data_IF_959763007297
#
_entry.id   IF_959763007297
#
_cell.length_a   1.000
_cell.length_b   1.000
_cell.length_c   1.000
_cell.angle_alpha   90.00
_cell.angle_beta   90.00
_cell.angle_gamma   90.00
#
_symmetry.space_group_name_H-M   'P 1'
#
loop_
_entity.id
_entity.type
_entity.pdbx_description
1 polymer ?
#
# COMPACT_ATOMS: atom_id res chain seq x y z
N UNK A 1 12.50 -0.54 6.78
CA UNK A 1 13.71 0.40 6.52
C UNK A 1 13.87 0.05 5.11
N UNK A 2 15.63 0.98 4.51
CA UNK A 2 15.92 0.53 3.42
C UNK A 2 16.53 -1.29 3.31
N UNK A 3 17.01 -1.65 4.30
CA UNK A 3 17.35 -3.14 4.80
C UNK A 3 16.13 -4.45 4.49
N UNK A 4 15.03 -3.23 4.37
CA UNK A 4 14.06 -4.30 4.20
C UNK A 4 13.57 -4.98 2.38
N UNK A 5 14.65 -4.81 1.80
CA UNK A 5 14.55 -4.54 0.27
C UNK A 5 14.23 -5.96 -0.32
N UNK A 6 13.65 -6.17 -1.11
CA UNK A 6 12.99 -7.92 -2.14
C UNK A 6 12.41 -8.42 -0.31
N UNK A 7 11.97 -8.40 0.18
CA UNK A 7 11.17 -8.94 1.11
C UNK A 7 9.63 -9.06 1.05
N UNK A 8 8.99 -10.14 1.65
CA UNK A 8 7.57 -10.35 1.41
C UNK A 8 6.93 -9.97 2.99
N UNK A 9 5.97 -9.32 3.13
CA UNK A 9 5.73 -9.32 4.69
C UNK A 9 4.04 -9.89 4.73
N UNK A 10 3.77 -10.73 5.76
CA UNK A 10 2.52 -11.33 5.88
C UNK A 10 1.72 -10.69 6.67
N UNK A 11 0.47 -10.10 6.64
CA UNK A 11 0.01 -9.25 7.48
C UNK A 11 -1.24 -9.79 8.26
N UNK A 12 -0.80 -10.81 9.45
CA UNK A 12 -1.40 -11.22 9.89
C UNK A 12 -2.40 -10.28 11.06
N UNK A 13 -2.73 -9.49 11.12
CA UNK A 13 -3.37 -8.72 12.78
C UNK A 13 -4.41 -8.07 12.37
N UNK A 14 -5.64 -8.57 13.06
CA UNK A 14 -6.73 -8.14 12.60
C UNK A 14 -7.25 -6.52 13.53
N UNK A 15 -6.51 -6.56 13.95
CA UNK A 15 -6.23 -4.88 14.52
C UNK A 15 -6.24 -3.65 13.99
N UNK A 16 -5.62 -4.15 12.84
CA UNK A 16 -5.07 -3.18 11.73
C UNK A 16 -3.62 -2.73 12.39
N UNK A 17 -3.17 -2.25 10.98
CA UNK A 17 -1.31 -1.77 11.51
C UNK A 17 -1.13 -0.33 10.30
N UNK A 18 0.10 0.29 10.70
CA UNK A 18 0.94 1.12 9.61
C UNK A 18 1.99 0.70 9.34
N UNK A 19 2.33 0.49 7.82
CA UNK A 19 3.71 0.12 7.38
C UNK A 19 4.43 1.44 6.65
N UNK A 20 4.90 1.78 7.59
CA UNK A 20 6.16 2.75 7.24
C UNK A 20 7.07 2.67 6.39
N UNK A 21 7.09 3.28 5.21
CA UNK A 21 8.00 3.22 4.00
C UNK A 21 9.27 3.43 4.30
N UNK A 22 10.35 3.16 3.75
CA UNK A 22 12.02 4.09 3.85
C UNK A 22 11.80 5.49 3.21
N UNK A 23 12.21 6.87 4.20
CA UNK A 23 12.19 7.71 3.43
C UNK A 23 13.38 8.21 2.10
N UNK A 24 12.88 8.61 1.46
CA UNK A 24 13.38 9.18 0.25
C UNK A 24 14.12 10.64 0.73
N UNK A 25 13.82 11.44 1.70
CA UNK A 25 14.01 12.53 1.68
C UNK A 25 15.39 12.54 2.78
N UNK A 26 15.86 10.66 3.31
CA UNK A 26 16.98 10.88 4.38
C UNK A 26 17.92 10.58 3.37
N UNK A 27 18.06 10.97 2.55
CA UNK A 27 19.31 10.61 1.31
C UNK A 27 20.14 9.23 1.51
N UNK A 28 19.15 8.22 1.53
CA UNK A 28 19.69 6.82 1.22
C UNK A 28 19.22 6.66 0.18
N UNK A 29 19.97 5.93 -0.73
CA UNK A 29 19.65 5.53 -2.19
C UNK A 29 18.76 4.11 -2.35
N UNK A 30 17.85 4.67 -2.63
CA UNK A 30 16.85 3.89 -2.66
C UNK A 30 16.04 3.25 -3.66
N UNK A 31 16.87 3.24 -4.78
CA UNK A 31 16.33 2.94 -6.29
C UNK A 31 16.26 1.62 -6.53
N UNK A 32 15.31 0.84 -6.99
CA UNK A 32 15.36 -0.23 -6.78
C UNK A 32 14.90 -0.99 -5.72
N UNK A 33 14.96 -0.11 -4.95
CA UNK A 33 13.60 -0.79 -3.67
C UNK A 33 12.71 -1.37 -3.69
N UNK A 34 12.06 -2.30 -3.27
CA UNK A 34 10.90 -3.10 -3.71
C UNK A 34 10.95 -4.26 -1.86
N UNK A 35 9.35 -4.20 -1.97
CA UNK A 35 8.96 -5.34 -0.94
C UNK A 35 7.57 -5.52 -1.42
N UNK A 36 7.21 -6.45 -0.50
CA UNK A 36 5.47 -7.06 -1.35
C UNK A 36 4.74 -7.06 -0.12
N UNK A 37 3.77 -6.73 0.32
CA UNK A 37 2.59 -7.35 1.45
C UNK A 37 1.86 -8.20 0.58
N UNK A 38 1.06 -8.83 1.39
CA UNK A 38 0.06 -9.99 1.84
C UNK A 38 -0.98 -9.74 2.38
N UNK A 39 -2.14 -9.23 2.55
CA UNK A 39 -3.06 -9.50 3.71
C UNK A 39 -3.26 -11.58 3.84
N UNK A 40 -3.28 -11.70 5.35
CA UNK A 40 -3.17 -13.18 5.57
C UNK A 40 -4.67 -13.30 6.53
N UNK A 41 -4.93 -11.95 7.46
CA UNK A 41 -6.40 -11.96 8.13
C UNK A 41 -6.99 -10.29 7.59
N UNK A 42 -8.22 -11.04 7.66
CA UNK A 42 -9.20 -10.05 8.08
C UNK A 42 -8.84 -8.37 8.69
N UNK A 43 -9.10 -7.44 8.67
CA UNK A 43 -8.64 -6.27 9.16
C UNK A 43 -10.27 -5.96 9.33
N UNK A 44 -10.40 -6.12 11.01
CA UNK A 44 -11.57 -6.10 11.19
C UNK A 44 -11.91 -4.54 12.20
N UNK A 45 -11.14 -3.86 13.03
CA UNK A 45 -11.20 -3.07 13.73
C UNK A 45 -10.70 -1.96 13.47
N UNK A 46 -9.83 -1.57 12.79
CA UNK A 46 -8.96 -0.37 12.06
C UNK A 46 -8.33 -1.12 10.53
N UNK A 47 -7.66 0.12 10.06
CA UNK A 47 -7.12 0.21 8.72
C UNK A 47 -5.63 -0.19 8.88
N UNK A 48 -5.37 -0.92 7.57
CA UNK A 48 -3.87 -1.28 6.76
C UNK A 48 -3.72 -0.01 6.56
N UNK A 49 -2.70 1.08 6.72
CA UNK A 49 -1.97 1.99 6.35
C UNK A 49 -0.76 1.20 5.89
N UNK A 50 -0.43 1.88 4.18
CA UNK A 50 1.00 2.29 4.04
C UNK A 50 1.38 3.43 3.66
N UNK A 51 2.26 4.30 4.98
CA UNK A 51 2.22 5.41 4.94
C UNK A 51 3.89 5.85 4.27
N UNK A 52 4.15 6.81 3.53
CA UNK A 52 5.61 7.45 3.15
C UNK A 52 6.50 7.62 4.73
N UNK A 53 7.93 7.37 4.44
CA UNK A 53 8.42 7.76 5.29
C UNK A 53 8.38 9.22 5.33
N UNK A 54 8.91 9.00 6.87
CA UNK A 54 9.44 10.46 7.71
C UNK A 54 9.96 11.38 6.69
N UNK A 55 9.80 12.79 6.52
CA UNK A 55 10.07 13.62 5.87
C UNK A 55 10.05 13.62 4.47
N UNK A 56 9.21 12.63 3.84
CA UNK A 56 8.51 12.57 2.77
C UNK A 56 7.13 13.29 2.61
N UNK A 57 7.08 13.76 1.34
CA UNK A 57 5.79 14.75 1.32
C UNK A 57 5.15 13.88 -0.49
N UNK A 58 4.07 13.55 -0.29
CA UNK A 58 3.08 12.79 -1.64
C UNK A 58 4.23 12.13 -2.80
N UNK A 59 4.81 11.07 -2.03
CA UNK A 59 6.17 10.12 -3.00
C UNK A 59 5.36 8.75 -3.08
N UNK A 60 3.86 8.87 -2.98
CA UNK A 60 3.58 7.53 -3.01
C UNK A 60 2.66 7.94 -4.33
N UNK A 61 2.97 7.42 -5.39
CA UNK A 61 2.04 6.68 -6.83
C UNK A 61 1.36 5.70 -5.99
N UNK A 62 -0.11 5.49 -5.94
CA UNK A 62 -0.98 4.01 -6.13
C UNK A 62 -1.89 4.11 -7.42
N UNK A 63 -1.39 2.83 -7.67
CA UNK A 63 -2.93 2.26 -8.18
C UNK A 63 -3.10 0.57 -7.87
N UNK A 64 -4.82 0.74 -8.17
CA UNK A 64 -5.18 -0.28 -7.78
C UNK A 64 -5.79 -1.02 -8.66
N UNK A 65 -5.52 -1.84 -8.75
CA UNK A 65 -6.49 -3.35 -9.89
C UNK A 65 -7.03 -4.17 -8.85
N UNK A 66 -8.34 -4.31 -9.21
CA UNK A 66 -9.92 -4.99 -8.73
C UNK A 66 -9.39 -6.02 -9.41
N UNK A 67 -10.02 -7.47 -8.76
CA UNK A 67 -10.29 -8.85 -9.49
C UNK A 67 -11.78 -9.03 -9.23
N UNK A 68 -12.47 -8.12 -8.75
CA UNK A 68 -14.03 -8.51 -9.27
C UNK A 68 -14.68 -8.30 -10.27
N UNK A 69 -15.63 -9.04 -10.41
CA UNK A 69 -16.29 -8.98 -12.19
C UNK A 69 -18.09 -8.26 -11.65
N UNK A 70 -17.99 -7.68 -10.53
CA UNK A 70 -19.37 -6.99 -9.94
C UNK A 70 -19.48 -5.83 -10.08
N UNK A 71 -20.15 -5.23 -10.96
CA UNK A 71 -19.90 -3.99 -11.63
C UNK A 71 -20.73 -3.00 -10.34
N UNK A 72 -20.19 -2.87 -9.05
CA UNK A 72 -20.36 -1.92 -8.15
C UNK A 72 -19.41 -0.51 -8.48
N UNK A 73 -19.56 0.01 -9.32
CA UNK A 73 -18.76 1.02 -10.16
C UNK A 73 -17.94 2.50 -8.81
N UNK A 74 -17.20 1.72 -8.31
CA UNK A 74 -15.57 2.17 -7.40
C UNK A 74 -15.54 2.73 -8.66
N UNK A 75 -14.50 3.89 -8.89
CA UNK A 75 -13.20 3.85 -10.06
C UNK A 75 -12.36 3.43 -9.06
N UNK A 76 -11.17 3.32 -9.59
CA UNK A 76 -10.12 1.94 -8.82
C UNK A 76 -9.50 3.80 -8.36
N UNK A 77 -9.13 3.35 -6.69
CA UNK A 77 -8.20 4.68 -6.11
C UNK A 77 -7.00 4.97 -6.74
N UNK A 78 -6.45 6.25 -7.05
CA UNK A 78 -5.03 5.61 -7.73
C UNK A 78 -4.97 7.39 -7.60
N UNK A 79 -3.24 7.90 -7.34
CA UNK A 79 -3.46 9.34 -7.56
C UNK A 79 -1.93 9.06 -8.52
N UNK A 80 -2.02 10.04 -9.70
CA UNK A 80 -0.42 9.97 -10.76
C UNK A 80 0.52 11.65 -9.83
N UNK A 81 -0.45 12.12 -9.31
CA UNK A 81 0.28 13.03 -8.55
C UNK A 81 0.85 13.11 -7.29
N UNK A 82 0.90 12.09 -6.29
CA UNK A 82 1.18 11.30 -4.85
C UNK A 82 0.34 11.68 -4.38
N UNK A 83 0.48 11.13 -3.25
CA UNK A 83 -0.08 11.12 -1.97
C UNK A 83 0.97 10.37 -0.58
N UNK A 84 -0.18 10.42 0.63
CA UNK A 84 1.09 10.41 1.82
C UNK A 84 0.47 8.98 2.15
N UNK A 85 -0.69 8.53 2.28
CA UNK A 85 -1.10 7.12 2.31
C UNK A 85 -1.76 6.16 1.45
N UNK A 86 -1.78 5.03 1.67
CA UNK A 86 -3.01 3.95 0.94
C UNK A 86 -3.29 3.34 2.13
N UNK A 87 -4.59 2.94 1.82
CA UNK A 87 -5.55 2.51 3.29
C UNK A 87 -6.13 1.83 2.72
N UNK A 88 -6.15 0.58 3.56
CA UNK A 88 -6.92 -0.51 3.52
C UNK A 88 -8.37 -0.39 4.58
N UNK A 89 -9.25 -0.59 3.82
CA UNK A 89 -10.64 -0.32 4.76
C UNK A 89 -10.61 -1.69 6.01
N UNK A 90 -11.34 -1.24 7.00
CA UNK A 90 -11.50 -2.35 8.13
C UNK A 90 -12.96 -3.23 7.71
N UNK A 91 -13.38 -4.14 8.26
CA UNK A 91 -14.26 -5.22 7.61
C UNK A 91 -14.85 -5.48 6.33
N UNK A 92 -13.83 -5.02 5.47
CA UNK A 92 -13.74 -6.15 4.10
C UNK A 92 -13.48 -7.61 3.94
N UNK A 93 -13.46 -8.08 3.34
CA UNK A 93 -13.05 -9.52 2.94
C UNK A 93 -11.79 -9.07 2.15
N UNK A 94 -10.43 -8.91 3.10
CA UNK A 94 -9.30 -8.36 2.11
C UNK A 94 -8.16 -9.56 2.42
N UNK A 95 -8.69 -10.74 3.09
CA UNK A 95 -7.43 -12.17 2.44
C UNK A 95 -6.76 -12.24 1.49
N UNK A 96 -5.94 -12.26 1.01
CA UNK A 96 -5.18 -12.73 -0.48
C UNK A 96 -4.82 -11.19 -1.10
N UNK A 97 -5.51 -10.03 -0.83
CA UNK A 97 -4.83 -8.71 -1.10
C UNK A 97 -3.68 -8.61 -0.68
N UNK A 98 -2.68 -7.71 -1.90
CA UNK A 98 -1.32 -7.37 -2.20
C UNK A 98 -1.13 -6.38 -2.55
N UNK A 99 0.02 -5.63 -2.07
CA UNK A 99 0.25 -4.54 -2.23
C UNK A 99 1.92 -5.02 -2.95
N UNK A 100 2.28 -4.85 -4.45
CA UNK A 100 3.53 -4.65 -5.06
C UNK A 100 4.20 -2.95 -4.72
N UNK A 101 5.51 -2.64 -3.65
CA UNK A 101 6.13 -1.37 -4.02
C UNK A 101 7.29 -1.54 -4.13
N UNK A 102 7.32 -0.47 -5.21
CA UNK A 102 8.93 -0.74 -5.87
C UNK A 102 9.21 1.02 -5.91
N UNK A 103 10.46 1.62 -5.39
CA UNK A 103 11.26 2.94 -5.15
C UNK A 103 11.67 2.94 -6.56
N UNK A 104 11.60 3.91 -7.00
CA UNK A 104 12.35 4.84 -8.14
C UNK A 104 13.65 5.78 -7.80
N UNK A 105 13.96 5.78 -6.48
CA UNK A 105 15.13 7.07 -5.85
C UNK A 105 14.26 7.96 -5.97
N UNK A 106 12.88 8.74 -6.00
CA UNK A 106 12.23 9.46 -6.21
C UNK A 106 10.72 9.62 -5.98
N UNK A 107 9.69 8.29 -6.34
CA UNK A 107 8.60 7.75 -6.12
C UNK A 107 8.76 6.50 -5.39
N UNK A 108 7.46 6.37 -4.51
CA UNK A 108 7.08 4.77 -4.26
C UNK A 108 5.98 4.46 -5.07
N UNK A 109 6.15 3.65 -5.60
CA UNK A 109 5.11 3.36 -6.81
C UNK A 109 4.53 1.84 -5.82
N UNK A 110 2.75 2.37 -5.41
CA UNK A 110 1.78 1.25 -5.28
C UNK A 110 1.28 0.58 -5.60
N UNK A 111 1.06 -0.75 -6.06
CA UNK A 111 0.64 -1.72 -7.19
C UNK A 111 -0.72 -2.33 -6.23
N UNK A 112 -1.75 -2.01 -6.00
CA UNK A 112 -2.60 -3.01 -5.19
C UNK A 112 -2.99 -3.86 -5.91
N UNK A 113 -3.56 -4.95 -5.89
CA UNK A 113 -4.48 -5.95 -6.26
C UNK A 113 -5.26 -6.63 -5.47
N UNK A 114 -6.43 -6.12 -5.42
CA UNK A 114 -7.51 -6.22 -4.38
C UNK A 114 -8.68 -7.04 -4.75
N UNK A 115 -9.45 -7.80 -4.06
CA UNK A 115 -10.87 -7.96 -4.05
C UNK A 115 -12.04 -7.37 -4.27
N UNK A 116 -12.09 -6.50 -3.91
CA UNK A 116 -12.91 -4.69 -3.66
C UNK A 116 -12.09 -3.68 -3.63
N UNK A 117 -11.85 -2.97 -4.93
CA UNK A 117 -11.45 -1.39 -5.13
C UNK A 117 -12.13 -0.20 -3.77
N UNK A 118 -13.28 -0.55 -3.71
CA UNK A 118 -14.19 0.09 -2.44
C UNK A 118 -13.30 -0.24 -1.29
N UNK A 119 -12.39 -0.85 -0.83
CA UNK A 119 -11.86 -1.16 0.52
C UNK A 119 -10.32 -0.41 0.27
N UNK A 120 -9.92 0.25 -0.60
CA UNK A 120 -8.61 1.02 -1.12
C UNK A 120 -8.88 2.19 -1.04
N UNK A 121 -8.38 3.31 -0.18
CA UNK A 121 -8.54 4.90 -0.66
C UNK A 121 -6.93 5.36 -0.03
N UNK A 122 -6.75 6.83 -1.03
CA UNK A 122 -5.65 7.35 -0.94
C UNK A 122 -5.70 8.58 -0.70
N UNK A 123 -5.05 9.23 0.39
CA UNK A 123 -4.80 10.41 0.63
C UNK A 123 -3.55 10.93 1.20
#
# INVERSE_FOLDING_TARGET
TAADSGKIFFINIASGMTLTLPSIADGVALDGWNCKVVIETNVSSNTFTITEGANDTDVIVAHTTENQSTASGGAPAGTSTGCTNVILANGADVVGDRFDIVCSGTKMYVNAMVDDDAAVTVS
#
